data_IF_631429288590
#
_entry.id   IF_631429288590
#
_cell.length_a   1.000
_cell.length_b   1.000
_cell.length_c   1.000
_cell.angle_alpha   90.00
_cell.angle_beta   90.00
_cell.angle_gamma   90.00
#
_symmetry.space_group_name_H-M   'P 1'
#
loop_
_entity.id
_entity.type
_entity.pdbx_description
1 polymer ?
#
# COMPACT_ATOMS: atom_id res chain seq x y z
N UNK A 1 -8.13 5.82 1.88
CA UNK A 1 -7.62 7.65 1.13
C UNK A 1 -6.78 8.19 1.62
N UNK A 2 -6.07 8.61 0.84
CA UNK A 2 -4.95 9.47 0.60
C UNK A 2 -4.95 11.06 1.57
N UNK A 3 -4.74 11.93 2.33
CA UNK A 3 -4.96 13.05 3.26
C UNK A 3 -5.09 14.04 1.75
N UNK A 4 -3.93 14.10 0.65
CA UNK A 4 -3.77 14.94 -0.23
C UNK A 4 -4.74 14.62 -0.97
N UNK A 5 -5.99 14.09 -1.25
CA UNK A 5 -7.08 13.53 -2.16
C UNK A 5 -7.83 14.79 -2.27
N UNK A 6 -7.63 16.00 -1.58
CA UNK A 6 -8.58 17.31 -1.70
C UNK A 6 -7.80 18.20 -2.19
N UNK A 7 -6.50 18.39 -2.56
CA UNK A 7 -5.43 19.43 -2.84
C UNK A 7 -5.28 19.29 -4.68
N UNK A 8 -5.43 20.85 -5.17
CA UNK A 8 -5.19 20.98 -6.29
C UNK A 8 -3.98 20.02 -7.37
N UNK A 9 -3.16 19.70 -6.06
CA UNK A 9 -2.22 19.00 -7.00
C UNK A 9 -2.40 17.32 -6.67
N UNK A 10 -3.33 16.95 -6.79
CA UNK A 10 -3.60 15.48 -6.83
C UNK A 10 -2.74 14.52 -8.19
N UNK A 11 -2.31 13.68 -7.34
CA UNK A 11 -1.64 13.02 -8.60
C UNK A 11 -1.91 11.18 -8.65
N UNK A 12 -1.15 10.34 -9.11
CA UNK A 12 -1.86 9.09 -9.17
C UNK A 12 -0.67 8.55 -7.89
N UNK A 13 0.29 9.11 -7.40
CA UNK A 13 0.61 9.37 -5.98
C UNK A 13 0.00 8.85 -4.58
N UNK A 14 -1.17 9.37 -4.73
CA UNK A 14 -2.58 8.90 -3.93
C UNK A 14 -2.87 7.28 -4.07
N UNK A 15 -2.56 7.02 -4.85
CA UNK A 15 -2.74 5.43 -5.19
C UNK A 15 -2.04 4.41 -4.94
N UNK A 16 -0.99 4.94 -4.87
CA UNK A 16 0.81 4.43 -4.17
C UNK A 16 0.00 4.29 -2.60
N UNK A 17 -0.46 5.44 -1.67
CA UNK A 17 -0.80 5.68 -0.72
C UNK A 17 -1.96 4.50 -0.16
N UNK A 18 -3.25 4.47 -0.67
CA UNK A 18 -3.83 3.84 -1.16
C UNK A 18 -3.50 1.76 -0.57
N UNK A 19 -2.77 1.91 -2.05
CA UNK A 19 -2.00 0.54 -1.62
C UNK A 19 -1.49 -0.08 -0.55
N UNK A 20 -0.29 0.87 -0.16
CA UNK A 20 0.46 1.31 1.24
C UNK A 20 -0.79 0.57 2.21
N UNK A 21 -1.92 1.07 2.20
CA UNK A 21 -2.86 0.97 3.08
C UNK A 21 -3.66 -0.36 3.12
N UNK A 22 -3.87 -0.71 1.73
CA UNK A 22 -4.26 -1.89 1.52
C UNK A 22 -3.49 -3.28 2.15
N UNK A 23 -2.22 -3.22 1.28
CA UNK A 23 -1.11 -3.99 1.72
C UNK A 23 -0.92 -4.22 3.50
N UNK A 24 -1.01 -3.35 3.93
CA UNK A 24 -0.79 -3.38 5.63
C UNK A 24 -2.24 -3.86 6.19
N UNK A 25 -3.29 -3.80 5.52
CA UNK A 25 -4.80 -4.56 6.06
C UNK A 25 -4.45 -5.86 5.71
N UNK A 26 -3.74 -5.94 4.67
CA UNK A 26 -3.80 -7.51 4.23
C UNK A 26 -2.55 -8.46 5.33
N UNK A 27 -1.86 -7.40 5.11
CA UNK A 27 -0.80 -8.47 6.40
C UNK A 27 -1.02 -8.43 8.07
N UNK A 28 -1.88 -7.34 8.45
CA UNK A 28 -2.19 -7.46 9.67
C UNK A 28 -3.75 -8.02 10.18
N UNK A 29 -4.53 -8.31 9.05
CA UNK A 29 -5.63 -8.51 8.95
C UNK A 29 -6.73 -7.30 10.05
N UNK A 30 -6.56 -6.06 10.08
CA UNK A 30 -6.93 -5.22 10.59
C UNK A 30 -7.28 -4.07 10.18
N UNK A 31 -8.26 -3.25 10.23
CA UNK A 31 -8.66 -2.14 9.58
C UNK A 31 -7.75 -1.15 10.02
N UNK A 32 -6.73 -0.17 8.66
CA UNK A 32 -5.45 1.21 9.01
C UNK A 32 -6.82 1.99 9.93
N UNK A 33 -6.07 2.46 10.90
CA UNK A 33 -6.51 2.93 11.67
C UNK A 33 -7.63 2.77 12.75
N UNK A 34 -7.79 1.46 12.69
CA UNK A 34 -9.21 0.90 13.63
C UNK A 34 -9.44 1.34 15.64
N UNK A 35 -8.00 1.86 15.97
CA UNK A 35 -8.05 2.82 17.19
C UNK A 35 -8.44 3.94 17.30
N UNK A 36 -9.28 4.51 16.03
CA UNK A 36 -9.81 5.80 15.80
C UNK A 36 -11.08 6.23 15.85
N UNK A 37 -11.96 6.76 16.69
CA UNK A 37 -13.25 6.12 16.89
C UNK A 37 -14.44 6.79 15.72
N UNK A 38 -13.74 8.15 14.78
CA UNK A 38 -14.57 8.66 13.92
C UNK A 38 -13.25 9.04 12.79
N UNK A 39 -13.96 9.02 11.81
CA UNK A 39 -13.31 9.72 10.28
C UNK A 39 -12.65 11.15 10.32
N UNK A 40 -12.99 12.25 11.10
CA UNK A 40 -12.66 12.84 11.68
C UNK A 40 -10.98 13.46 12.49
N UNK A 41 -10.73 12.17 13.24
CA UNK A 41 -9.76 11.73 14.00
C UNK A 41 -8.93 11.06 12.72
N UNK A 42 -9.16 9.94 12.13
CA UNK A 42 -8.52 9.80 10.97
C UNK A 42 -7.32 10.80 10.21
N UNK A 43 -8.89 11.53 9.87
CA UNK A 43 -8.50 12.90 8.99
C UNK A 43 -7.32 13.31 9.96
N UNK A 44 -7.40 13.77 10.83
CA UNK A 44 -6.08 14.45 11.49
C UNK A 44 -4.99 14.15 11.94
N UNK A 45 -4.99 12.60 11.90
CA UNK A 45 -3.74 11.72 11.98
C UNK A 45 -3.25 11.34 10.76
N UNK A 46 -4.15 11.51 9.78
CA UNK A 46 -3.59 10.98 8.65
C UNK A 46 -2.74 12.50 7.63
N UNK A 47 -3.32 13.44 7.35
CA UNK A 47 -2.94 14.98 7.95
C UNK A 47 -1.72 15.01 8.51
N UNK A 48 -1.05 15.16 9.53
CA UNK A 48 0.15 14.83 10.65
C UNK A 48 1.28 14.07 10.19
N UNK A 49 0.76 13.42 9.36
CA UNK A 49 1.58 12.08 8.98
C UNK A 49 1.68 10.87 10.22
N UNK A 50 0.76 11.25 11.50
CA UNK A 50 0.88 9.87 12.04
C UNK A 50 0.35 8.44 11.38
N UNK A 51 0.97 7.45 11.22
CA UNK A 51 0.88 6.16 10.88
C UNK A 51 -0.21 5.18 11.50
N UNK A 52 -0.87 4.36 11.36
CA UNK A 52 -1.59 3.65 12.08
C UNK A 52 -0.88 2.62 12.67
N UNK A 53 -1.95 2.60 13.86
CA UNK A 53 -1.22 1.56 14.73
C UNK A 53 -0.79 0.24 14.52
N UNK A 54 -1.59 -0.32 13.64
CA UNK A 54 -1.43 -1.60 12.97
C UNK A 54 -0.07 -1.28 12.40
N UNK A 55 0.80 -0.46 11.94
CA UNK A 55 2.20 -0.91 11.18
C UNK A 55 2.63 -1.17 12.37
N UNK A 56 2.67 -0.94 13.72
CA UNK A 56 3.43 -1.99 14.75
C UNK A 56 3.71 -3.30 14.80
N UNK A 57 2.38 -4.26 13.95
CA UNK A 57 2.20 -5.28 14.25
C UNK A 57 2.76 -5.90 13.25
N UNK A 58 3.42 -5.33 12.38
CA UNK A 58 3.97 -6.04 10.89
C UNK A 58 5.73 -6.49 11.50
N UNK A 59 5.76 -7.36 11.67
CA UNK A 59 7.30 -8.36 12.08
C UNK A 59 8.36 -8.29 11.23
N UNK A 60 7.69 -8.45 9.64
CA UNK A 60 8.48 -8.59 8.84
C UNK A 60 9.57 -7.02 8.49
N UNK A 61 10.79 -7.06 8.46
CA UNK A 61 10.77 -5.97 8.48
C UNK A 61 11.26 -5.09 6.95
N UNK A 62 11.15 -5.85 5.88
CA UNK A 62 11.56 -5.96 4.35
C UNK A 62 9.61 -4.99 3.71
N UNK A 63 8.89 -5.64 4.34
CA UNK A 63 7.18 -5.51 4.16
C UNK A 63 6.72 -3.94 4.79
N UNK A 64 7.36 -3.89 5.95
CA UNK A 64 7.33 -2.67 6.65
C UNK A 64 7.83 -1.73 6.28
N UNK A 65 9.27 -1.64 6.03
CA UNK A 65 9.65 -0.47 4.92
C UNK A 65 8.81 -0.22 3.60
N UNK A 66 8.36 -1.09 2.75
CA UNK A 66 7.42 -1.03 2.11
C UNK A 66 6.20 -0.24 1.98
N UNK A 67 5.97 -0.65 3.18
CA UNK A 67 4.52 -0.15 3.60
C UNK A 67 5.05 1.42 3.95
N UNK A 68 6.05 1.61 4.79
CA UNK A 68 6.30 3.03 5.04
C UNK A 68 6.85 4.17 3.41
N UNK A 69 7.17 3.45 2.74
CA UNK A 69 7.37 4.35 1.40
C UNK A 69 6.33 4.36 1.03
N UNK A 70 5.33 3.51 0.70
CA UNK A 70 3.76 4.21 0.12
C UNK A 70 2.98 4.70 1.04
N UNK A 71 3.41 4.99 2.41
CA UNK A 71 2.36 5.99 2.87
C UNK A 71 3.62 7.52 3.62
N UNK A 72 4.68 8.02 2.74
CA UNK A 72 5.24 8.55 2.65
C UNK A 72 4.38 10.27 2.50
N UNK A 73 5.20 11.34 2.60
CA UNK A 73 4.72 12.57 2.08
C UNK A 73 4.29 12.50 0.83
N UNK A 74 3.34 13.08 0.22
CA UNK A 74 2.93 12.73 -1.46
C UNK A 74 4.38 13.11 -2.07
N UNK A 75 5.04 14.55 -1.94
CA UNK A 75 6.39 13.99 -2.82
C UNK A 75 7.83 13.24 -2.67
N UNK A 76 7.40 12.54 -1.61
CA UNK A 76 8.49 11.74 -1.33
C UNK A 76 8.02 10.12 -1.74
N UNK A 77 6.94 9.96 -1.88
CA UNK A 77 6.23 9.17 -2.61
C UNK A 77 6.67 8.11 -3.75
N UNK A 78 6.98 6.98 -3.93
CA UNK A 78 7.90 6.81 -5.24
C UNK A 78 6.31 6.41 -6.46
N UNK A 79 6.99 6.92 -7.80
CA UNK A 79 5.98 6.14 -8.62
C UNK A 79 5.80 4.97 -8.85
N UNK A 80 4.40 4.48 -9.33
CA UNK A 80 4.69 3.01 -9.72
C UNK A 80 5.12 2.12 -10.38
N UNK A 81 6.32 2.41 -11.32
CA UNK A 81 7.12 2.01 -11.94
C UNK A 81 8.07 1.90 -11.31
N UNK A 82 8.42 2.80 -10.37
CA UNK A 82 9.66 2.76 -9.41
C UNK A 82 9.51 1.85 -8.43
N UNK A 83 7.90 1.77 -7.23
CA UNK A 83 7.86 0.85 -6.38
C UNK A 83 7.70 0.13 -6.93
N UNK A 84 7.72 -0.80 -8.01
CA UNK A 84 7.82 -1.83 -8.53
C UNK A 84 9.08 -2.87 -8.95
N UNK A 85 10.49 -1.95 -8.76
CA UNK A 85 11.35 -2.53 -8.07
C UNK A 85 11.93 -2.56 -7.35
N UNK A 86 10.92 -2.68 -5.82
CA UNK A 86 11.20 -2.66 -4.40
C UNK A 86 11.40 -4.11 -4.29
N UNK A 87 12.58 -4.48 -3.42
CA UNK A 87 12.68 -5.73 -3.02
C UNK A 87 12.02 -6.63 -2.38
N UNK A 88 11.22 -6.17 -1.74
CA UNK A 88 9.20 -6.52 -1.54
C UNK A 88 8.86 -7.80 -2.65
N UNK A 89 9.07 -7.27 -4.24
CA UNK A 89 8.50 -8.20 -5.26
C UNK A 89 9.92 -9.10 -5.69
N UNK A 90 11.01 -8.96 -5.47
CA UNK A 90 11.73 -10.03 -5.76
C UNK A 90 11.45 -11.56 -5.76
N UNK A 91 10.85 -11.98 -4.69
CA UNK A 91 9.89 -12.93 -4.36
C UNK A 91 8.79 -14.09 -5.53
N UNK A 92 8.35 -13.00 -6.18
CA UNK A 92 7.13 -13.10 -7.27
C UNK A 92 8.02 -12.90 -8.65
N UNK A 93 8.93 -13.11 -8.84
CA UNK A 93 9.04 -13.26 -10.47
C UNK A 93 9.96 -14.37 -10.91
N UNK A 94 9.67 -15.77 -9.81
CA UNK A 94 10.62 -17.23 -10.21
C UNK A 94 9.06 -17.80 -10.74
N UNK A 95 8.03 -17.81 -11.19
CA UNK A 95 7.09 -19.09 -11.31
C UNK A 95 5.94 -18.69 -12.58
N UNK A 96 6.47 -17.52 -13.40
CA UNK A 96 5.68 -17.17 -14.63
C UNK A 96 5.92 -18.11 -15.83
N UNK A 97 7.06 -19.33 -16.03
CA UNK A 97 7.51 -20.16 -17.16
C UNK A 97 6.94 -21.35 -16.96
N UNK A 98 5.80 -21.52 -16.86
CA UNK A 98 4.83 -22.56 -17.19
C UNK A 98 3.97 -22.56 -18.32
N UNK A 99 3.58 -22.84 -19.40
CA UNK A 99 2.60 -22.56 -19.97
C UNK A 99 2.02 -23.17 -20.24
N UNK A 100 0.50 -22.94 -19.39
CA UNK A 100 -0.45 -23.55 -20.05
C UNK A 100 -1.50 -23.42 -20.97
N UNK A 101 -1.09 -23.98 -21.64
CA UNK A 101 -2.27 -23.92 -23.41
C UNK A 101 -3.12 -24.50 -23.05
N UNK A 102 -4.39 -23.85 -22.49
CA UNK A 102 -5.50 -24.27 -22.15
C UNK A 102 -6.73 -24.37 -23.15
N UNK A 103 -6.66 -24.96 -24.21
CA UNK A 103 -7.41 -25.01 -25.57
C UNK A 103 -9.15 -25.43 -24.79
N UNK A 104 -10.07 -25.05 -24.66
CA UNK A 104 -11.16 -25.39 -24.57
C UNK A 104 -11.76 -25.50 -25.76
N UNK A 105 -11.56 -26.81 -25.81
CA UNK A 105 -12.86 -27.90 -27.07
C UNK A 105 -14.22 -27.33 -26.37
N UNK A 106 -15.09 -26.43 -26.80
CA UNK A 106 -16.67 -26.49 -26.09
C UNK A 106 -17.37 -27.97 -26.79
N UNK A 107 -18.09 -28.25 -25.79
CA UNK A 107 -19.21 -29.54 -25.70
C UNK A 107 -20.73 -28.86 -25.46
#
# INVERSE_FOLDING_TARGET
>A
MAPDLYDEDYTELVDIYSFGMCVLELVTVEIPYSECDNVDKIYKKMSSGVRPAALNKVKDPEVKAFIEKCLAQPRARPFAAELLKDPFFDEIADDDDENDDCSCSYQ
#
